data_IF_141434943612
#
_entry.id   IF_141434943612
#
_cell.length_a   1.000
_cell.length_b   1.000
_cell.length_c   1.000
_cell.angle_alpha   90.00
_cell.angle_beta   90.00
_cell.angle_gamma   90.00
#
_symmetry.space_group_name_H-M   'P 1'
#
loop_
_entity.id
_entity.type
_entity.pdbx_description
1 polymer ?
#
# COMPACT_ATOMS: atom_id res chain seq x y z
N UNK A 1 23.86 43.03 6.10
CA UNK A 1 24.06 41.60 6.68
C UNK A 1 22.39 41.38 7.26
N UNK A 2 21.61 42.58 7.85
CA UNK A 2 20.32 42.27 8.51
C UNK A 2 19.24 41.71 7.38
N UNK A 3 19.45 42.06 6.17
CA UNK A 3 18.49 42.14 4.89
C UNK A 3 18.51 40.81 4.20
N UNK A 4 19.72 40.27 4.06
CA UNK A 4 20.14 38.82 3.93
C UNK A 4 20.12 37.80 4.55
N UNK A 5 19.65 37.75 5.71
CA UNK A 5 19.17 36.66 6.23
C UNK A 5 17.91 36.86 6.65
N UNK A 6 16.94 38.38 6.82
CA UNK A 6 15.52 38.40 6.03
C UNK A 6 15.06 37.66 5.05
N UNK A 7 16.08 37.78 3.83
CA UNK A 7 15.28 36.80 2.21
C UNK A 7 15.98 35.72 2.40
N UNK A 8 16.79 35.29 2.95
CA UNK A 8 17.10 33.64 3.58
C UNK A 8 16.16 33.10 4.31
N UNK A 9 15.31 33.77 5.35
CA UNK A 9 14.32 33.28 6.09
C UNK A 9 13.41 33.21 5.00
N UNK A 10 12.76 34.20 4.27
CA UNK A 10 11.20 34.09 3.54
C UNK A 10 11.66 32.62 2.03
N UNK A 11 12.79 32.41 1.63
CA UNK A 11 12.99 31.74 0.85
C UNK A 11 12.92 30.22 1.52
N UNK A 12 13.49 29.81 2.72
CA UNK A 12 13.26 28.98 3.04
C UNK A 12 11.88 28.74 3.49
N UNK A 13 11.19 29.55 4.14
CA UNK A 13 10.03 29.56 4.21
C UNK A 13 9.10 29.10 3.28
N UNK A 14 9.41 29.75 1.88
CA UNK A 14 8.68 29.35 0.35
C UNK A 14 9.06 27.65 0.37
N UNK A 15 10.16 27.29 0.57
CA UNK A 15 10.46 25.98 0.25
C UNK A 15 10.21 25.20 1.19
N UNK A 16 9.62 25.61 2.11
CA UNK A 16 8.57 24.41 3.07
C UNK A 16 7.32 24.61 2.72
N UNK A 17 6.83 25.62 2.06
CA UNK A 17 5.34 25.34 1.99
C UNK A 17 5.11 24.66 0.96
N UNK A 18 6.43 24.88 -0.12
CA UNK A 18 5.76 24.41 -1.15
C UNK A 18 6.04 23.00 -1.59
N UNK A 19 7.45 22.54 -0.54
CA UNK A 19 7.06 20.54 -0.23
C UNK A 19 6.04 20.53 0.88
N UNK A 20 5.33 20.95 1.47
CA UNK A 20 4.18 20.71 2.33
C UNK A 20 3.00 20.78 1.05
N UNK A 21 2.86 21.48 0.05
CA UNK A 21 1.74 21.65 -0.51
C UNK A 21 2.17 20.38 -1.93
N UNK A 22 3.27 19.70 -2.65
CA UNK A 22 3.30 18.96 -3.51
C UNK A 22 2.99 17.72 -2.40
N UNK A 23 3.63 17.27 -1.33
CA UNK A 23 3.67 16.27 -0.42
C UNK A 23 2.13 16.27 0.03
N UNK A 24 0.89 17.31 0.29
CA UNK A 24 -0.48 17.01 0.33
C UNK A 24 -1.26 16.37 -0.97
N UNK A 25 -0.31 17.22 -2.20
CA UNK A 25 -1.31 16.89 -3.63
C UNK A 25 -0.70 14.80 -3.85
N UNK A 26 0.55 14.57 -3.77
CA UNK A 26 0.36 13.30 -3.43
C UNK A 26 -0.54 12.33 -2.39
N UNK A 27 -0.18 12.58 -1.31
CA UNK A 27 -1.30 11.88 -0.01
C UNK A 27 -2.53 12.19 -0.70
N UNK A 28 -3.20 13.38 -1.21
CA UNK A 28 -4.72 13.12 -1.97
C UNK A 28 -4.75 12.31 -3.39
N UNK A 29 -3.09 11.58 -3.72
CA UNK A 29 -3.63 10.96 -4.87
C UNK A 29 -3.43 9.79 -4.72
N UNK A 30 -2.67 9.41 -3.59
CA UNK A 30 -2.64 7.92 -2.82
C UNK A 30 -4.23 7.79 -2.43
N UNK A 31 -4.83 8.57 -1.80
CA UNK A 31 -6.09 8.76 -1.16
C UNK A 31 -7.07 8.03 -2.14
N UNK A 32 -7.13 8.87 -3.48
CA UNK A 32 -8.43 8.82 -4.21
C UNK A 32 -8.18 7.54 -5.16
N UNK A 33 -6.70 6.95 -5.22
CA UNK A 33 -6.40 5.62 -5.98
C UNK A 33 -6.62 4.45 -4.87
N UNK A 34 -6.85 4.34 -3.73
CA UNK A 34 -7.05 3.62 -2.57
C UNK A 34 -8.95 3.52 -2.50
N UNK A 35 -9.37 5.00 -2.52
CA UNK A 35 -10.50 4.77 -2.26
C UNK A 35 -11.34 4.87 -3.57
N UNK A 36 -10.40 4.40 -4.73
CA UNK A 36 -10.92 3.94 -5.77
C UNK A 36 -11.06 2.40 -5.88
N UNK A 37 -10.10 1.90 -5.34
CA UNK A 37 -9.76 0.23 -4.87
C UNK A 37 -11.07 -0.17 -4.33
N UNK A 38 -11.09 -1.40 -4.19
CA UNK A 38 -12.24 -2.66 -4.28
C UNK A 38 -11.61 -3.08 -2.86
N UNK A 39 -12.32 -3.16 -1.80
CA UNK A 39 -11.77 -3.20 -0.41
C UNK A 39 -12.37 -4.68 0.22
N UNK A 40 -11.36 -5.37 0.32
CA UNK A 40 -11.59 -7.04 0.52
C UNK A 40 -11.32 -7.42 2.00
N UNK A 41 -12.07 -8.38 2.84
CA UNK A 41 -11.44 -8.79 4.05
C UNK A 41 -10.68 -10.27 3.06
N UNK A 42 -9.97 -10.70 4.11
CA UNK A 42 -9.04 -12.26 3.71
C UNK A 42 -9.64 -13.29 3.51
N UNK A 43 -11.36 -13.15 3.83
CA UNK A 43 -11.95 -14.39 3.20
C UNK A 43 -12.42 -13.90 2.15
N UNK A 44 -12.97 -12.56 1.83
CA UNK A 44 -13.67 -12.38 0.03
C UNK A 44 -12.15 -12.48 -0.56
N UNK A 45 -11.24 -11.92 -0.01
CA UNK A 45 -10.21 -12.45 -0.87
C UNK A 45 -9.93 -13.65 -1.49
N UNK A 46 -9.74 -14.74 -0.42
CA UNK A 46 -9.35 -16.35 -0.39
C UNK A 46 -10.71 -16.85 -1.53
N UNK A 47 -11.91 -16.15 -1.15
CA UNK A 47 -13.32 -16.64 -2.39
C UNK A 47 -12.84 -16.50 -4.03
N UNK A 48 -12.29 -15.28 -3.88
CA UNK A 48 -11.94 -14.67 -5.27
C UNK A 48 -10.92 -15.33 -5.70
N UNK A 49 -9.52 -14.94 -5.28
CA UNK A 49 -8.27 -15.76 -5.96
C UNK A 49 -9.00 -17.38 -5.94
N UNK A 50 -9.65 -18.67 -4.95
CA UNK A 50 -9.93 -19.69 -5.23
C UNK A 50 -10.69 -19.96 -6.07
N UNK A 51 -11.77 -18.79 -6.70
CA UNK A 51 -12.52 -19.07 -7.71
C UNK A 51 -11.82 -19.26 -8.93
N UNK A 52 -12.47 -20.75 -10.13
CA UNK A 52 -12.42 -21.08 -11.20
C UNK A 52 -14.09 -21.36 -11.85
N UNK A 53 -13.59 -20.85 -12.95
CA UNK A 53 -14.88 -21.31 -14.06
C UNK A 53 -14.37 -23.01 -14.67
N UNK A 54 -13.55 -23.49 -14.24
CA UNK A 54 -13.27 -24.87 -15.16
C UNK A 54 -12.44 -25.73 -13.87
N UNK A 55 -12.66 -27.31 -14.28
CA UNK A 55 -12.07 -28.45 -13.86
C UNK A 55 -10.59 -28.81 -13.16
N UNK A 56 -10.43 -29.86 -12.97
CA UNK A 56 -9.13 -30.22 -12.41
C UNK A 56 -8.30 -29.89 -13.38
N UNK A 57 -7.41 -28.92 -12.86
CA UNK A 57 -6.39 -29.00 -13.88
C UNK A 57 -5.93 -27.36 -14.44
N UNK A 58 -7.66 -26.77 -14.42
CA UNK A 58 -7.59 -25.29 -14.85
C UNK A 58 -6.73 -24.18 -13.99
N UNK A 59 -6.32 -22.95 -14.23
CA UNK A 59 -5.53 -21.96 -13.45
C UNK A 59 -6.92 -20.99 -13.27
N UNK A 60 -6.53 -20.86 -11.49
CA UNK A 60 -7.73 -20.03 -10.91
C UNK A 60 -8.16 -19.08 -11.82
N UNK A 61 -9.12 -18.92 -11.75
CA UNK A 61 -9.14 -17.33 -13.31
C UNK A 61 -8.85 -15.70 -12.16
N UNK A 62 -8.95 -15.98 -10.99
CA UNK A 62 -8.21 -14.66 -10.34
C UNK A 62 -6.25 -14.57 -10.52
N UNK A 63 -5.61 -15.60 -11.07
CA UNK A 63 -4.17 -16.36 -11.52
C UNK A 63 -4.00 -15.54 -12.91
N UNK A 64 -5.04 -15.26 -13.56
CA UNK A 64 -4.91 -15.13 -14.73
C UNK A 64 -5.01 -13.28 -14.94
N UNK A 65 -5.83 -12.73 -13.59
CA UNK A 65 -5.77 -11.25 -13.41
C UNK A 65 -4.74 -10.61 -12.38
N UNK A 66 -4.27 -11.48 -11.88
CA UNK A 66 -2.85 -10.63 -11.14
C UNK A 66 -2.00 -9.80 -12.12
N UNK A 67 -1.79 -8.92 -11.03
CA UNK A 67 -1.12 -7.87 -11.87
C UNK A 67 -0.01 -7.00 -10.84
N UNK A 68 0.56 -6.21 -11.35
CA UNK A 68 1.79 -5.34 -10.91
C UNK A 68 1.26 -4.43 -9.79
N UNK A 69 1.39 -3.67 -8.63
CA UNK A 69 1.11 -2.93 -7.90
C UNK A 69 1.08 -2.83 -6.62
N UNK A 70 0.43 -2.12 -5.83
CA UNK A 70 0.95 -1.84 -4.57
C UNK A 70 -0.84 -2.38 -3.47
N UNK A 71 -0.52 -3.19 -2.59
CA UNK A 71 -1.43 -3.39 -1.78
C UNK A 71 -1.12 -2.99 -0.22
N UNK A 72 -2.57 -2.81 0.51
CA UNK A 72 -2.43 -2.11 1.69
C UNK A 72 -3.15 -3.21 2.60
N UNK A 73 -2.64 -3.28 3.72
CA UNK A 73 -3.34 -4.62 4.30
C UNK A 73 -3.98 -3.58 5.63
N UNK A 74 -4.69 -3.54 6.35
CA UNK A 74 -5.63 -2.33 7.39
C UNK A 74 -6.09 -3.74 8.49
N UNK A 75 -5.17 -3.49 9.41
CA UNK A 75 -5.44 -4.29 10.63
C UNK A 75 -6.34 -3.08 11.45
N UNK A 76 -8.14 -3.54 11.30
CA UNK A 76 -9.17 -2.50 12.39
C UNK A 76 -9.28 -3.05 13.76
N UNK A 77 -8.70 -4.00 14.22
CA UNK A 77 -8.34 -4.12 15.56
C UNK A 77 -7.19 -3.36 16.06
N UNK A 78 -6.05 -2.83 15.44
CA UNK A 78 -4.76 -2.50 16.30
C UNK A 78 -4.65 -0.59 15.17
N UNK A 79 -5.91 -0.77 14.20
CA UNK A 79 -5.17 0.54 13.49
C UNK A 79 -3.97 0.90 13.05
N UNK A 80 -3.50 -0.58 12.14
CA UNK A 80 -1.90 -0.49 12.18
C UNK A 80 -2.35 -1.12 10.63
N UNK A 81 -1.35 -0.76 9.79
CA UNK A 81 -1.49 -0.42 7.96
C UNK A 81 -0.21 -1.76 7.80
N UNK A 82 -0.04 -2.16 6.76
CA UNK A 82 1.10 -3.10 6.12
C UNK A 82 0.90 -2.70 4.83
N UNK A 83 2.42 -2.01 4.48
CA UNK A 83 1.91 -1.51 2.74
C UNK A 83 3.21 -2.27 1.92
N UNK A 84 2.11 -3.19 0.83
CA UNK A 84 3.86 -3.64 0.26
C UNK A 84 3.72 -3.54 -1.79
N UNK A 85 4.91 -3.69 -2.16
CA UNK A 85 4.75 -3.59 -3.73
C UNK A 85 4.46 -4.95 -4.13
N UNK A 86 4.30 -5.96 -5.22
CA UNK A 86 4.76 -7.04 -5.63
C UNK A 86 4.30 -7.11 -7.49
N UNK A 87 4.95 -7.25 -8.43
CA UNK A 87 4.38 -7.61 -9.99
C UNK A 87 3.56 -8.87 -9.39
N UNK A 88 2.93 -9.42 -8.97
CA UNK A 88 2.45 -10.67 -8.41
C UNK A 88 1.10 -10.26 -7.49
N UNK A 89 0.47 -9.00 -7.53
CA UNK A 89 -0.16 -8.71 -5.90
C UNK A 89 -0.58 -9.60 -5.12
N UNK A 90 -1.78 -10.63 -6.25
CA UNK A 90 -2.48 -11.79 -5.22
C UNK A 90 -1.50 -12.78 -4.53
N UNK A 91 -0.50 -12.87 -5.29
CA UNK A 91 0.63 -14.01 -5.00
C UNK A 91 0.77 -13.09 -3.52
N UNK A 92 1.13 -12.04 -3.32
CA UNK A 92 2.28 -11.48 -2.68
C UNK A 92 1.14 -11.08 -1.06
N UNK A 93 -0.18 -10.82 -1.41
CA UNK A 93 -1.03 -10.89 -0.58
C UNK A 93 -1.79 -12.12 0.18
N UNK A 94 -1.74 -12.87 -0.54
CA UNK A 94 -1.69 -14.66 0.03
C UNK A 94 -0.66 -14.86 0.77
N UNK A 95 0.60 -14.45 0.55
CA UNK A 95 1.23 -14.89 1.67
C UNK A 95 1.47 -14.28 2.65
N UNK A 96 1.17 -13.65 2.93
CA UNK A 96 0.62 -12.73 4.36
C UNK A 96 -0.03 -13.16 5.24
N UNK A 97 -0.91 -14.25 4.49
CA UNK A 97 -2.29 -14.77 5.29
C UNK A 97 -2.05 -15.89 5.61
N UNK A 98 -0.84 -16.47 4.66
CA UNK A 98 -0.82 -18.33 4.58
C UNK A 98 0.98 -17.89 5.61
N UNK A 99 1.36 -17.38 6.11
CA UNK A 99 2.63 -17.26 7.05
C UNK A 99 3.94 -17.29 6.13
N UNK A 100 3.74 -16.99 4.84
CA UNK A 100 4.90 -16.83 4.05
C UNK A 100 5.63 -15.20 4.01
N UNK A 101 4.70 -14.09 4.33
CA UNK A 101 4.77 -12.96 4.35
C UNK A 101 5.39 -12.70 5.32
N UNK A 102 4.65 -11.26 6.44
CA UNK A 102 5.58 -10.43 7.24
C UNK A 102 4.55 -11.20 8.15
N UNK A 103 5.46 -11.46 9.40
CA UNK A 103 5.04 -12.69 10.15
C UNK A 103 4.44 -11.68 11.76
N UNK A 104 4.32 -10.42 11.28
CA UNK A 104 3.33 -9.83 12.96
C UNK A 104 2.17 -9.63 12.56
N UNK A 105 1.88 -9.58 10.60
CA UNK A 105 0.54 -9.22 10.37
C UNK A 105 -0.23 -10.91 10.17
N UNK A 106 0.64 -11.92 10.15
CA UNK A 106 0.14 -13.08 10.22
C UNK A 106 -0.47 -13.47 11.44
N UNK A 107 0.45 -13.65 12.59
CA UNK A 107 0.35 -13.86 13.85
C UNK A 107 -1.52 -13.02 13.86
N UNK A 108 -1.46 -11.75 13.89
CA UNK A 108 -2.43 -10.95 14.45
C UNK A 108 -3.59 -11.50 13.63
N UNK A 109 -3.39 -12.21 12.75
CA UNK A 109 -4.20 -12.60 11.96
C UNK A 109 -5.08 -13.84 12.10
N UNK A 110 -3.91 -14.98 12.76
CA UNK A 110 -4.10 -16.02 13.42
C UNK A 110 -5.06 -15.86 14.72
N UNK A 111 -4.87 -14.49 15.30
CA UNK A 111 -5.31 -13.92 16.68
C UNK A 111 -6.76 -13.56 16.54
N UNK A 112 -7.76 -13.44 15.21
CA UNK A 112 -8.46 -13.28 14.81
C UNK A 112 -8.91 -11.57 14.79
N UNK A 113 -7.57 -10.57 14.49
CA UNK A 113 -7.86 -9.38 13.98
C UNK A 113 -8.33 -9.36 13.01
N UNK A 114 -9.30 -8.40 12.89
CA UNK A 114 -10.21 -7.87 12.02
C UNK A 114 -8.93 -7.01 10.83
N UNK A 115 -9.14 -7.73 9.41
CA UNK A 115 -8.57 -7.07 8.22
C UNK A 115 -8.97 -7.11 7.12
N UNK A 116 -8.59 -5.55 6.63
CA UNK A 116 -9.05 -5.25 4.80
C UNK A 116 -8.18 -5.17 4.23
N UNK A 117 -8.17 -5.53 2.54
CA UNK A 117 -7.37 -5.50 1.75
C UNK A 117 -7.99 -4.10 0.62
N UNK A 118 -7.00 -3.37 0.06
CA UNK A 118 -6.85 -3.09 -0.99
C UNK A 118 -5.62 -3.28 -1.83
N UNK A 119 -5.91 -3.19 -3.33
CA UNK A 119 -5.14 -3.12 -4.08
C UNK A 119 -5.23 -2.12 -5.07
N UNK A 120 -3.85 -1.43 -5.24
CA UNK A 120 -3.71 -0.48 -6.43
C UNK A 120 -3.10 -0.74 -7.48
N UNK A 121 -3.64 -0.72 -9.14
CA UNK A 121 -2.26 -1.29 -10.45
C UNK A 121 -1.61 -0.10 -10.42
N UNK A 122 -0.25 -0.86 -10.62
CA UNK A 122 0.73 0.32 -10.96
C UNK A 122 -0.05 1.24 -12.55
N UNK A 123 -0.26 0.54 -13.48
CA UNK A 123 -0.64 1.11 -14.72
C UNK A 123 -1.82 2.06 -14.27
N UNK A 124 -2.34 1.90 -13.58
CA UNK A 124 -3.75 2.95 -13.66
C UNK A 124 -2.87 3.91 -12.52
N UNK A 125 -2.23 3.88 -12.06
CA UNK A 125 -1.54 4.45 -10.76
C UNK A 125 -1.46 5.88 -11.16
N UNK A 126 -0.20 6.22 -12.65
CA UNK A 126 -0.05 7.38 -13.03
C UNK A 126 1.60 7.18 -12.49
N UNK A 127 2.17 6.14 -11.79
CA UNK A 127 3.37 6.61 -11.43
C UNK A 127 4.17 5.38 -12.46
N UNK A 128 5.20 5.92 -12.47
CA UNK A 128 6.39 5.13 -13.43
C UNK A 128 6.98 4.14 -12.75
N UNK A 129 6.83 3.77 -11.47
CA UNK A 129 7.71 2.31 -10.73
C UNK A 129 6.86 1.93 -9.64
N UNK A 130 7.05 0.63 -9.16
CA UNK A 130 6.66 0.14 -8.16
C UNK A 130 7.36 1.11 -6.77
N UNK A 131 8.28 0.95 -6.90
CA UNK A 131 9.24 1.79 -5.89
C UNK A 131 8.93 3.14 -5.25
N UNK A 132 8.35 3.84 -6.36
CA UNK A 132 7.61 5.02 -5.78
C UNK A 132 6.55 4.90 -5.55
N UNK A 133 5.48 4.59 -6.33
CA UNK A 133 3.94 4.16 -5.94
C UNK A 133 4.18 3.24 -4.46
N UNK A 134 5.01 2.57 -3.99
CA UNK A 134 5.14 1.77 -2.46
C UNK A 134 5.47 2.90 -1.92
N UNK A 135 6.80 3.69 -1.64
CA UNK A 135 7.16 4.77 -0.90
C UNK A 135 6.24 5.60 -0.66
N UNK A 136 5.45 6.50 -1.25
CA UNK A 136 4.13 7.00 -1.24
C UNK A 136 3.55 6.75 -0.06
N UNK A 137 2.52 5.14 -0.83
CA UNK A 137 1.42 4.54 0.16
C UNK A 137 2.27 4.32 1.51
N UNK A 138 3.28 3.88 1.68
CA UNK A 138 3.91 3.64 2.79
C UNK A 138 3.54 4.71 4.04
N UNK A 139 4.24 5.93 3.44
CA UNK A 139 4.07 7.42 4.17
C UNK A 139 2.60 7.87 4.27
N UNK A 140 1.94 7.57 3.50
CA UNK A 140 0.41 7.74 3.41
C UNK A 140 0.09 7.92 4.68
N UNK A 141 0.23 6.30 4.72
CA UNK A 141 -0.70 5.37 5.94
C UNK A 141 -0.06 5.01 7.09
N UNK A 142 1.20 5.78 7.14
CA UNK A 142 2.66 5.88 8.41
C UNK A 142 2.60 4.60 8.69
N UNK A 143 2.87 3.48 7.47
CA UNK A 143 2.95 1.98 7.82
C UNK A 143 4.53 1.75 8.59
N UNK A 144 5.32 2.38 8.09
CA UNK A 144 6.42 2.47 8.55
C UNK A 144 6.70 2.72 9.99
N UNK A 145 6.27 3.76 10.59
CA UNK A 145 6.34 3.97 12.05
C UNK A 145 5.43 3.89 12.75
N UNK A 146 4.26 3.79 12.62
CA UNK A 146 3.11 3.40 13.77
C UNK A 146 1.90 1.75 12.87
N UNK A 147 3.06 1.04 11.88
CA UNK A 147 2.29 0.05 11.35
C UNK A 147 3.18 -1.13 11.80
N UNK A 148 2.48 -1.82 10.26
CA UNK A 148 4.07 -3.55 10.34
C UNK A 148 5.10 -2.93 9.49
N UNK A 149 5.60 -2.27 8.55
CA UNK A 149 6.54 -2.34 7.82
C UNK A 149 8.04 -2.08 8.31
N UNK A 150 8.98 -2.70 8.24
CA UNK A 150 10.03 -2.09 8.79
C UNK A 150 11.24 -1.84 8.20
N UNK A 151 10.62 -1.13 6.83
CA UNK A 151 11.50 -0.26 5.77
C UNK A 151 10.47 1.10 5.23
N UNK A 152 10.93 1.90 4.94
CA UNK A 152 9.98 2.98 4.27
C UNK A 152 9.95 2.85 2.61
N UNK A 153 10.11 1.30 2.47
CA UNK A 153 10.07 0.76 0.79
C UNK A 153 10.97 0.92 0.36
N UNK A 154 11.06 -0.06 -0.99
CA UNK A 154 12.52 -0.19 -1.68
C UNK A 154 13.06 1.06 -2.49
N UNK A 155 14.39 0.88 -2.97
CA UNK A 155 15.37 1.81 -3.60
C UNK A 155 15.02 1.44 -5.03
#
# INVERSE_FOLDING_TARGET
MILLWLLLGIFMIGVIIWSYAKRKGIDNKIESLAAGAEELTPEEFFKLRNYSFGGRGTPKYALSKNFSGVYIIYNHTKDMYYVGQAQKILDRVNNHFTGRGNGDVYADYKYRDRFTIKMISLENSGYGNLNDLERDTIRKYNSFSMGYNKTRGNR
#
